data_IF_651494377783
#
_entry.id   IF_651494377783
#
_cell.length_a   1.000
_cell.length_b   1.000
_cell.length_c   1.000
_cell.angle_alpha   90.00
_cell.angle_beta   90.00
_cell.angle_gamma   90.00
#
_symmetry.space_group_name_H-M   'P 1'
#
loop_
_entity.id
_entity.type
_entity.pdbx_description
1 polymer ?
#
# COMPACT_ATOMS: atom_id res chain seq x y z
N UNK A 1 -31.16 34.75 -52.19
CA UNK A 1 -31.16 33.17 -52.07
C UNK A 1 -30.38 33.00 -50.67
N UNK A 2 -30.84 32.79 -49.99
CA UNK A 2 -30.17 32.72 -48.02
C UNK A 2 -29.61 31.50 -48.24
N UNK A 3 -28.59 31.45 -47.70
CA UNK A 3 -27.37 30.63 -47.56
C UNK A 3 -27.57 30.36 -46.26
N UNK A 4 -27.93 28.82 -45.78
CA UNK A 4 -28.28 28.44 -44.93
C UNK A 4 -27.04 27.67 -44.65
N UNK A 5 -26.17 28.51 -43.49
CA UNK A 5 -25.23 27.48 -42.77
C UNK A 5 -25.42 26.73 -41.70
N UNK A 6 -25.17 25.18 -42.22
CA UNK A 6 -25.33 24.15 -41.40
C UNK A 6 -24.45 23.79 -40.20
N UNK A 7 -24.69 24.57 -39.20
CA UNK A 7 -24.08 24.16 -37.88
C UNK A 7 -23.70 22.58 -37.42
N UNK A 8 -22.66 21.98 -37.88
CA UNK A 8 -22.57 20.43 -37.33
C UNK A 8 -22.11 20.56 -35.71
N UNK A 9 -23.18 20.08 -35.37
CA UNK A 9 -23.54 20.05 -33.35
C UNK A 9 -22.43 18.92 -33.61
N UNK A 10 -21.11 18.96 -32.95
CA UNK A 10 -20.59 17.51 -32.36
C UNK A 10 -21.27 17.12 -31.14
N UNK A 11 -22.02 15.91 -31.10
CA UNK A 11 -22.14 15.24 -29.67
C UNK A 11 -21.08 15.06 -29.03
N UNK A 12 -20.68 15.49 -28.01
CA UNK A 12 -19.55 14.97 -27.37
C UNK A 12 -20.41 13.91 -26.57
N UNK A 13 -19.97 12.75 -27.34
CA UNK A 13 -19.44 11.11 -26.51
C UNK A 13 -19.14 11.05 -25.37
N UNK A 14 -19.59 10.53 -24.03
CA UNK A 14 -19.17 9.97 -23.22
C UNK A 14 -17.88 8.76 -23.74
N UNK A 15 -16.55 9.16 -23.40
CA UNK A 15 -15.65 8.35 -23.50
C UNK A 15 -15.63 7.77 -22.22
N UNK A 16 -16.01 6.78 -22.60
CA UNK A 16 -15.70 5.37 -21.84
C UNK A 16 -14.44 5.00 -21.64
N UNK A 17 -13.40 5.26 -20.63
CA UNK A 17 -12.30 4.54 -20.86
C UNK A 17 -12.13 3.35 -19.93
N UNK A 18 -11.34 2.75 -20.51
CA UNK A 18 -11.30 1.19 -20.24
C UNK A 18 -9.93 0.79 -19.11
N UNK A 19 -9.72 0.74 -18.37
CA UNK A 19 -8.61 0.39 -17.65
C UNK A 19 -8.03 -0.63 -18.64
N UNK A 20 -7.05 -0.60 -18.84
CA UNK A 20 -6.63 -1.73 -19.64
C UNK A 20 -5.55 -3.13 -19.56
N UNK A 21 -3.96 -2.33 -18.96
CA UNK A 21 -3.02 -2.51 -18.18
C UNK A 21 -2.93 -2.30 -16.99
N UNK A 22 -2.27 -3.73 -16.21
CA UNK A 22 -2.53 -2.98 -15.11
C UNK A 22 -2.01 -4.25 -14.25
N UNK A 23 -0.93 -4.15 -13.30
CA UNK A 23 -0.23 -5.50 -12.25
C UNK A 23 -0.66 -4.73 -11.00
N UNK A 24 -1.50 -5.89 -10.03
CA UNK A 24 -1.38 -5.46 -8.90
C UNK A 24 -1.68 -6.85 -7.76
N UNK A 25 -1.57 -6.55 -7.14
CA UNK A 25 -1.70 -7.31 -5.35
C UNK A 25 -2.92 -6.99 -4.47
N UNK A 26 -3.41 -8.55 -4.35
CA UNK A 26 -4.87 -7.89 -2.34
C UNK A 26 -4.02 -9.18 -1.96
N UNK A 27 -3.70 -8.82 -0.49
CA UNK A 27 -3.57 -9.85 0.84
C UNK A 27 -4.14 -9.47 1.78
N UNK A 28 -4.21 -10.50 2.49
CA UNK A 28 -4.55 -10.90 4.02
C UNK A 28 -3.52 -11.38 4.90
N UNK A 29 -3.34 -10.45 5.70
CA UNK A 29 -2.88 -10.67 7.22
C UNK A 29 -3.29 -11.79 8.12
N UNK A 30 -3.47 -13.16 8.02
CA UNK A 30 -3.69 -13.71 9.81
C UNK A 30 -3.29 -13.25 11.07
N UNK A 31 -2.37 -12.63 10.69
CA UNK A 31 -1.54 -12.36 12.35
C UNK A 31 -2.58 -11.09 13.27
N UNK A 32 -2.38 -10.38 11.90
CA UNK A 32 -3.66 -8.72 12.28
C UNK A 32 -4.66 -8.74 12.00
N UNK A 33 -5.40 -9.64 11.14
CA UNK A 33 -6.17 -9.50 10.35
C UNK A 33 -5.97 -8.27 9.64
N UNK A 34 -5.03 -7.94 9.16
CA UNK A 34 -5.06 -6.55 7.93
C UNK A 34 -5.49 -6.98 6.37
N UNK A 35 -5.90 -6.28 5.77
CA UNK A 35 -6.66 -6.43 4.40
C UNK A 35 -5.76 -5.50 3.93
N UNK A 36 -5.16 -5.66 2.54
CA UNK A 36 -4.60 -5.03 1.58
C UNK A 36 -4.08 -5.05 0.28
N UNK A 37 -4.19 -3.83 -0.42
CA UNK A 37 -3.96 -3.95 -2.13
C UNK A 37 -3.01 -3.17 -2.69
N UNK A 38 -2.38 -3.32 -3.28
CA UNK A 38 -1.58 -2.31 -4.26
C UNK A 38 -1.47 -2.69 -5.58
N UNK A 39 -1.21 -1.42 -6.50
CA UNK A 39 -0.99 -1.99 -8.21
C UNK A 39 -1.00 -0.76 -8.77
N UNK A 40 -0.48 -0.50 -10.22
CA UNK A 40 0.18 0.35 -10.73
C UNK A 40 -0.96 0.20 -12.26
N UNK A 41 -0.38 1.37 -12.98
CA UNK A 41 -0.86 1.38 -14.28
C UNK A 41 -0.28 1.95 -15.55
N UNK A 42 -0.13 2.59 -16.70
CA UNK A 42 0.10 2.85 -17.46
C UNK A 42 -0.80 3.65 -18.50
N UNK A 43 -2.44 4.00 -17.65
CA UNK A 43 -3.79 4.41 -18.07
C UNK A 43 -2.99 6.18 -18.14
N UNK A 44 -2.96 6.94 -19.40
CA UNK A 44 -2.93 8.52 -18.86
C UNK A 44 -4.49 8.92 -19.17
N UNK A 45 -4.93 9.99 -17.84
CA UNK A 45 -6.02 10.68 -17.72
C UNK A 45 -6.81 9.57 -16.72
N UNK A 46 -6.31 8.96 -15.87
CA UNK A 46 -6.74 7.73 -15.11
C UNK A 46 -6.82 8.61 -13.93
N UNK A 47 -6.43 10.12 -13.49
CA UNK A 47 -6.46 10.79 -12.55
C UNK A 47 -8.04 11.66 -12.18
N UNK A 48 -8.51 11.69 -13.22
CA UNK A 48 -9.69 12.53 -13.35
C UNK A 48 -10.81 11.64 -12.89
N UNK A 49 -10.46 10.17 -12.44
CA UNK A 49 -11.64 9.12 -11.95
C UNK A 49 -10.99 8.40 -10.95
N UNK A 50 -9.96 9.68 -9.99
CA UNK A 50 -9.28 9.01 -8.90
C UNK A 50 -8.61 8.25 -8.43
N UNK A 51 -8.11 7.84 -9.75
CA UNK A 51 -6.66 7.43 -9.60
C UNK A 51 -6.64 5.63 -9.64
N UNK A 52 -5.79 4.82 -10.25
CA UNK A 52 -6.05 3.62 -9.64
C UNK A 52 -6.46 2.55 -9.06
N UNK A 53 -6.62 3.34 -7.64
CA UNK A 53 -6.87 2.81 -6.68
C UNK A 53 -8.78 2.17 -6.82
N UNK A 54 -9.51 2.71 -7.90
CA UNK A 54 -10.48 2.09 -8.34
C UNK A 54 -10.87 0.55 -9.05
N UNK A 55 -9.60 -0.06 -8.97
CA UNK A 55 -9.37 -1.43 -9.06
C UNK A 55 -10.17 -2.43 -8.03
N UNK A 56 -9.73 -1.30 -7.12
CA UNK A 56 -9.92 -2.35 -5.73
C UNK A 56 -10.77 -2.30 -4.87
N UNK A 57 -11.18 -2.68 -3.68
CA UNK A 57 -12.34 -2.61 -2.84
C UNK A 57 -12.02 -3.59 -1.89
N UNK A 58 -12.58 -3.31 -0.45
CA UNK A 58 -11.90 -4.20 0.37
C UNK A 58 -13.40 -4.25 1.74
N UNK A 59 -13.43 -5.11 2.53
CA UNK A 59 -14.40 -5.34 3.26
C UNK A 59 -13.63 -5.62 4.81
N UNK A 60 -13.55 -4.56 4.98
CA UNK A 60 -12.78 -4.44 6.63
C UNK A 60 -12.98 -5.67 7.61
N UNK A 61 -11.79 -6.49 8.01
CA UNK A 61 -12.27 -7.96 8.35
C UNK A 61 -12.27 -9.17 7.89
N UNK A 62 -12.99 -8.69 6.58
CA UNK A 62 -13.69 -9.93 5.62
C UNK A 62 -12.84 -10.56 4.53
N UNK A 63 -12.62 -9.53 3.67
CA UNK A 63 -11.78 -9.78 2.39
C UNK A 63 -11.80 -9.11 1.42
N UNK A 64 -10.69 -8.65 0.25
CA UNK A 64 -10.65 -7.61 -0.79
C UNK A 64 -10.83 -8.15 -2.38
N UNK A 65 -11.13 -7.94 -3.11
CA UNK A 65 -11.11 -7.93 -4.76
C UNK A 65 -10.72 -6.66 -4.71
N UNK A 66 -9.10 -7.29 -6.28
CA UNK A 66 -8.68 -6.47 -7.24
C UNK A 66 -9.84 -7.34 -8.57
N UNK A 67 -9.98 -6.03 -9.41
CA UNK A 67 -10.64 -6.45 -10.63
C UNK A 67 -9.99 -5.39 -11.88
N UNK A 68 -9.45 -6.20 -12.55
CA UNK A 68 -9.22 -5.27 -13.79
C UNK A 68 -9.36 -5.69 -15.07
N UNK A 69 -8.75 -5.71 -16.17
CA UNK A 69 -8.47 -5.86 -17.51
C UNK A 69 -10.03 -5.79 -17.95
N UNK A 70 -10.53 -4.47 -19.13
CA UNK A 70 -11.21 -3.80 -19.94
C UNK A 70 -12.68 -3.90 -18.85
N UNK A 71 -12.78 -3.26 -17.76
CA UNK A 71 -13.56 -3.66 -16.90
C UNK A 71 -14.61 -2.58 -17.33
N UNK A 72 -15.53 -2.24 -16.70
CA UNK A 72 -16.53 -1.08 -16.83
C UNK A 72 -15.95 -0.16 -15.60
N UNK A 73 -15.90 1.28 -15.86
CA UNK A 73 -16.11 2.24 -15.14
C UNK A 73 -17.40 3.66 -14.77
N UNK A 74 -17.55 3.56 -13.44
CA UNK A 74 -18.50 4.57 -13.43
C UNK A 74 -20.41 4.05 -13.71
N UNK A 75 -20.81 2.81 -13.01
CA UNK A 75 -19.90 2.13 -11.79
C UNK A 75 -18.91 1.22 -12.12
N UNK A 76 -18.27 0.75 -11.64
CA UNK A 76 -17.36 -0.61 -11.43
C UNK A 76 -18.33 -2.07 -10.95
N UNK A 77 -19.17 -2.38 -12.03
CA UNK A 77 -19.94 -3.36 -11.81
C UNK A 77 -19.81 -4.37 -11.21
N UNK A 78 -18.72 -4.78 -11.64
CA UNK A 78 -18.03 -6.59 -11.62
C UNK A 78 -17.54 -6.54 -10.24
N UNK A 79 -16.93 -5.17 -9.63
CA UNK A 79 -15.91 -5.64 -8.65
C UNK A 79 -17.44 -5.19 -7.32
N UNK A 80 -18.57 -4.35 -7.30
CA UNK A 80 -19.55 -4.25 -7.18
C UNK A 80 -20.33 -5.51 -6.49
N UNK A 81 -20.41 -6.53 -7.50
CA UNK A 81 -21.00 -7.98 -7.26
C UNK A 81 -20.26 -8.78 -6.49
N UNK A 82 -18.76 -8.50 -6.64
CA UNK A 82 -17.59 -9.41 -5.92
C UNK A 82 -17.81 -9.13 -4.79
N UNK A 83 -17.72 -7.50 -4.56
CA UNK A 83 -17.92 -7.02 -2.65
C UNK A 83 -19.39 -7.70 -2.28
N UNK A 84 -20.91 -7.46 -3.17
CA UNK A 84 -21.65 -8.17 -2.49
C UNK A 84 -22.27 -9.69 -2.47
N UNK A 85 -21.03 -10.48 -3.10
CA UNK A 85 -21.41 -11.87 -3.11
C UNK A 85 -20.10 -11.53 -1.91
N UNK A 86 -19.07 -11.58 -1.62
CA UNK A 86 -18.07 -11.94 -0.63
C UNK A 86 -19.32 -11.35 0.76
N UNK A 87 -19.67 -10.64 0.79
CA UNK A 87 -20.47 -10.28 1.92
C UNK A 87 -22.07 -11.28 1.97
N UNK A 88 -21.96 -12.07 1.26
CA UNK A 88 -23.06 -13.20 0.99
C UNK A 88 -22.58 -14.31 1.73
N UNK A 89 -20.90 -14.22 2.02
CA UNK A 89 -20.37 -15.45 2.65
C UNK A 89 -20.18 -16.25 1.31
N UNK A 90 -19.56 -15.84 0.40
CA UNK A 90 -19.13 -16.79 -1.06
C UNK A 90 -17.49 -17.03 -0.79
N UNK A 91 -16.77 -18.27 -1.02
CA UNK A 91 -15.48 -18.07 -1.14
C UNK A 91 -14.94 -17.54 -1.95
N UNK A 92 -13.40 -16.95 -2.35
CA UNK A 92 -13.43 -16.05 -3.41
C UNK A 92 -13.39 -17.14 -4.99
N UNK A 93 -13.14 -18.21 -4.70
CA UNK A 93 -13.58 -19.19 -6.10
C UNK A 93 -14.49 -19.09 -6.38
N UNK A 94 -15.62 -19.54 -5.70
CA UNK A 94 -17.15 -18.84 -5.61
C UNK A 94 -17.83 -17.94 -6.61
N UNK A 95 -17.00 -17.03 -6.05
CA UNK A 95 -17.00 -15.43 -6.29
C UNK A 95 -16.34 -15.06 -7.66
N UNK A 96 -15.16 -15.67 -8.05
CA UNK A 96 -15.03 -15.91 -9.75
C UNK A 96 -15.69 -16.53 -10.36
N UNK A 97 -16.83 -17.95 -10.40
CA UNK A 97 -17.24 -18.47 -10.45
C UNK A 97 -18.53 -17.83 -10.91
N UNK A 98 -19.34 -17.06 -10.17
CA UNK A 98 -20.71 -16.23 -9.83
C UNK A 98 -20.17 -15.05 -11.18
N UNK A 99 -18.90 -14.16 -11.00
CA UNK A 99 -18.94 -13.21 -12.31
C UNK A 99 -18.43 -13.33 -13.61
N UNK A 100 -17.78 -15.08 -13.51
CA UNK A 100 -17.83 -15.59 -14.87
C UNK A 100 -19.37 -15.72 -15.12
N UNK A 101 -20.16 -16.62 -14.83
CA UNK A 101 -21.48 -16.83 -15.29
C UNK A 101 -22.66 -15.62 -15.19
N UNK A 102 -21.87 -14.47 -14.49
CA UNK A 102 -23.25 -13.01 -14.35
C UNK A 102 -22.20 -11.80 -14.42
N UNK A 103 -21.23 -11.90 -15.70
CA UNK A 103 -20.16 -10.48 -16.26
C UNK A 103 -21.53 -9.50 -16.97
N UNK A 104 -21.50 -8.61 -15.55
CA UNK A 104 -22.67 -7.34 -15.75
C UNK A 104 -21.85 -6.49 -16.85
N UNK A 105 -20.73 -6.60 -17.04
CA UNK A 105 -20.09 -5.69 -17.66
C UNK A 105 -19.71 -5.80 -19.21
N UNK A 106 -20.30 -4.65 -19.89
CA UNK A 106 -20.02 -4.61 -21.65
C UNK A 106 -19.23 -4.10 -22.08
N UNK A 107 -18.29 -3.56 -21.26
CA UNK A 107 -17.09 -3.10 -22.14
C UNK A 107 -16.28 -3.21 -23.18
N UNK A 108 -17.01 -2.92 -24.29
CA UNK A 108 -16.34 -3.03 -25.84
C UNK A 108 -17.33 -4.29 -26.11
N UNK A 109 -18.42 -4.32 -25.87
CA UNK A 109 -19.31 -5.87 -25.82
C UNK A 109 -18.41 -6.95 -25.45
N UNK A 110 -17.37 -7.41 -24.77
CA UNK A 110 -16.65 -7.57 -24.27
C UNK A 110 -17.13 -9.11 -23.44
N UNK A 111 -16.78 -10.36 -23.13
CA UNK A 111 -17.29 -11.08 -22.37
C UNK A 111 -16.22 -11.34 -20.88
N UNK A 112 -16.37 -12.69 -20.13
CA UNK A 112 -15.84 -12.74 -19.15
C UNK A 112 -14.11 -13.26 -19.54
N UNK A 113 -14.31 -13.61 -20.63
CA UNK A 113 -12.88 -13.88 -20.83
C UNK A 113 -11.32 -12.56 -20.80
N UNK A 114 -11.89 -11.21 -21.10
CA UNK A 114 -11.34 -10.40 -21.18
C UNK A 114 -11.11 -9.83 -19.86
N UNK A 115 -11.33 -10.69 -18.52
CA UNK A 115 -11.79 -9.98 -16.88
C UNK A 115 -10.28 -10.79 -16.73
N UNK A 116 -9.88 -9.87 -15.67
CA UNK A 116 -8.66 -10.39 -14.56
C UNK A 116 -9.38 -9.50 -13.23
N UNK A 117 -9.40 -11.12 -12.37
CA UNK A 117 -9.47 -10.80 -10.88
C UNK A 117 -8.33 -11.34 -10.01
N UNK A 118 -8.23 -11.03 -8.55
CA UNK A 118 -7.93 -11.15 -7.61
C UNK A 118 -8.75 -10.98 -6.19
N UNK A 119 -9.03 -12.37 -5.98
CA UNK A 119 -9.34 -12.31 -4.47
C UNK A 119 -9.21 -12.69 -3.26
N UNK A 120 -8.59 -12.30 -2.13
CA UNK A 120 -8.81 -12.71 -0.50
C UNK A 120 -9.66 -12.55 -0.08
N UNK A 121 -9.99 -13.14 1.00
CA UNK A 121 -11.03 -13.74 2.70
C UNK A 121 -10.63 -14.32 3.72
N UNK A 122 -10.79 -14.06 4.71
CA UNK A 122 -10.92 -15.22 5.88
C UNK A 122 -12.10 -15.47 6.03
N UNK A 123 -12.06 -17.01 5.79
CA UNK A 123 -13.18 -17.63 6.25
C UNK A 123 -13.62 -17.65 7.33
N UNK A 124 -14.83 -18.39 7.79
CA UNK A 124 -15.79 -17.88 9.35
C UNK A 124 -14.26 -18.39 10.54
N UNK A 125 -13.41 -19.55 10.26
CA UNK A 125 -12.54 -19.73 11.54
C UNK A 125 -11.33 -18.90 11.25
N UNK A 126 -11.44 -18.02 10.49
CA UNK A 126 -9.98 -17.05 9.75
C UNK A 126 -8.66 -17.22 9.72
N UNK A 127 -9.37 -18.05 8.89
CA UNK A 127 -8.39 -18.91 7.78
C UNK A 127 -8.32 -17.72 6.55
N UNK A 128 -6.92 -17.98 5.66
CA UNK A 128 -6.88 -17.33 4.54
C UNK A 128 -7.69 -18.10 3.52
N UNK A 129 -8.42 -17.52 2.64
CA UNK A 129 -8.54 -18.10 1.22
C UNK A 129 -8.16 -17.09 -0.14
N UNK A 130 -7.75 -18.09 -0.88
CA UNK A 130 -7.04 -16.76 -2.11
C UNK A 130 -8.25 -17.32 -3.60
N UNK A 131 -8.02 -17.33 -3.97
CA UNK A 131 -8.70 -16.91 -5.82
C UNK A 131 -8.01 -16.07 -6.81
N UNK A 132 -7.49 -16.25 -7.98
CA UNK A 132 -7.41 -15.25 -9.33
C UNK A 132 -7.52 -15.95 -10.43
N UNK A 133 -8.03 -15.12 -11.27
CA UNK A 133 -8.76 -15.46 -12.81
C UNK A 133 -7.97 -14.42 -13.43
N UNK A 134 -7.62 -15.15 -14.44
CA UNK A 134 -6.87 -14.31 -15.75
C UNK A 134 -7.77 -15.13 -17.14
N UNK A 135 -8.28 -14.30 -17.88
CA UNK A 135 -9.28 -14.83 -18.53
C UNK A 135 -8.39 -14.95 -20.23
N UNK A 136 -8.82 -16.18 -21.36
CA UNK A 136 -7.86 -16.44 -22.07
C UNK A 136 -7.72 -15.04 -22.82
N UNK A 137 -8.54 -13.99 -23.25
CA UNK A 137 -8.58 -12.97 -24.06
C UNK A 137 -8.37 -11.48 -23.43
N UNK A 138 -7.84 -11.51 -22.28
CA UNK A 138 -6.48 -10.34 -21.89
C UNK A 138 -5.57 -10.51 -22.69
N UNK A 139 -5.22 -8.61 -22.23
CA UNK A 139 -4.14 -8.83 -23.18
C UNK A 139 -2.95 -9.29 -22.92
N UNK A 140 -1.83 -9.44 -23.59
CA UNK A 140 -0.73 -10.48 -23.59
C UNK A 140 0.45 -9.31 -23.29
N UNK A 141 1.75 -9.32 -22.51
CA UNK A 141 1.95 -10.44 -21.56
C UNK A 141 0.35 -10.71 -20.29
N UNK A 142 0.18 -11.42 -19.90
CA UNK A 142 -1.36 -11.76 -19.19
C UNK A 142 -0.89 -13.04 -18.15
N UNK A 143 -1.22 -12.82 -16.54
CA UNK A 143 -1.31 -13.66 -15.77
C UNK A 143 -1.61 -13.85 -14.37
N UNK A 144 -1.67 -14.50 -13.38
CA UNK A 144 -1.96 -14.63 -12.20
C UNK A 144 -0.81 -15.15 -10.73
N UNK A 145 -0.85 -15.60 -10.13
CA UNK A 145 0.19 -15.88 -9.08
C UNK A 145 -0.29 -16.02 -7.73
N UNK A 146 -0.88 -16.73 -7.15
CA UNK A 146 -1.59 -17.06 -5.79
C UNK A 146 -0.78 -17.77 -4.76
N UNK A 147 -0.55 -16.84 -3.95
CA UNK A 147 -0.13 -17.28 -2.50
C UNK A 147 -0.84 -18.22 -1.52
N UNK A 148 -0.07 -18.12 -0.13
CA UNK A 148 -1.09 -18.64 0.70
C UNK A 148 -2.18 -17.51 1.44
N UNK A 149 -1.93 -16.29 1.21
CA UNK A 149 -2.42 -15.55 1.83
C UNK A 149 -2.74 -14.15 0.45
N UNK A 150 -1.94 -14.34 -0.94
CA UNK A 150 -2.32 -13.07 -1.43
C UNK A 150 -2.49 -13.54 -2.85
N UNK A 151 -3.29 -12.86 -3.75
CA UNK A 151 -3.25 -12.44 -5.60
C UNK A 151 -2.34 -12.15 -5.92
N UNK A 152 -1.95 -11.67 -7.02
CA UNK A 152 -0.83 -11.23 -7.81
C UNK A 152 -1.54 -11.21 -9.21
N UNK A 153 -2.22 -10.44 -9.91
CA UNK A 153 -2.20 -10.61 -11.17
C UNK A 153 -1.84 -9.12 -11.93
N UNK A 154 -1.47 -9.49 -13.33
CA UNK A 154 -1.30 -8.84 -14.69
C UNK A 154 -1.49 -8.69 -15.75
N UNK A 155 -1.83 -7.79 -16.58
CA UNK A 155 -2.14 -8.15 -17.64
C UNK A 155 -1.05 -6.80 -18.78
N UNK A 156 -1.12 -7.15 -19.75
CA UNK A 156 -0.32 -6.10 -21.23
C UNK A 156 1.49 -5.55 -20.10
N UNK A 157 1.59 -6.90 -19.89
CA UNK A 157 3.16 -6.69 -18.88
C UNK A 157 3.84 -7.25 -20.11
N UNK A 158 5.53 -6.78 -19.74
CA UNK A 158 6.37 -6.44 -20.43
C UNK A 158 7.05 -7.65 -20.80
N UNK A 159 6.71 -9.33 -19.68
CA UNK A 159 6.26 -10.53 -18.99
C UNK A 159 6.25 -10.63 -18.32
N UNK A 160 6.66 -12.56 -18.19
CA UNK A 160 6.32 -13.05 -16.71
C UNK A 160 6.92 -12.74 -15.43
N UNK A 161 8.11 -12.31 -15.83
CA UNK A 161 8.81 -11.66 -14.85
C UNK A 161 8.41 -9.93 -13.56
N UNK A 162 7.47 -10.06 -14.26
CA UNK A 162 6.91 -8.42 -13.47
C UNK A 162 6.18 -9.17 -12.12
N UNK A 163 5.59 -10.38 -12.54
CA UNK A 163 4.18 -11.23 -11.78
C UNK A 163 5.46 -11.50 -10.89
N UNK A 164 6.33 -12.73 -10.99
CA UNK A 164 7.17 -13.26 -10.10
C UNK A 164 7.91 -12.44 -9.21
N UNK A 165 8.45 -11.44 -9.88
CA UNK A 165 9.42 -10.04 -9.12
C UNK A 165 8.43 -9.61 -7.95
N UNK A 166 6.88 -9.58 -8.52
CA UNK A 166 6.21 -9.07 -7.35
C UNK A 166 6.09 -9.64 -6.40
N UNK A 167 5.94 -10.88 -6.04
CA UNK A 167 5.67 -12.69 -5.77
C UNK A 167 7.01 -12.31 -4.71
N UNK A 168 8.55 -12.66 -5.08
CA UNK A 168 9.19 -12.46 -4.69
C UNK A 168 9.40 -10.93 -3.74
N UNK A 169 9.31 -9.98 -3.86
CA UNK A 169 9.01 -9.11 -3.43
C UNK A 169 8.37 -8.74 -2.36
N UNK A 170 7.38 -9.31 -2.35
CA UNK A 170 6.17 -9.59 -1.43
C UNK A 170 6.71 -10.46 -0.39
N UNK A 171 7.13 -11.77 -0.51
CA UNK A 171 7.45 -13.04 0.09
C UNK A 171 8.85 -12.98 0.92
N UNK A 172 9.67 -11.81 0.55
CA UNK A 172 10.45 -12.00 1.05
C UNK A 172 10.76 -10.55 1.72
N UNK A 173 9.85 -9.62 1.75
CA UNK A 173 9.66 -8.57 2.61
C UNK A 173 9.55 -8.77 4.38
N UNK A 174 10.11 -8.56 4.85
CA UNK A 174 9.43 -9.25 6.54
C UNK A 174 8.81 -7.65 6.96
N UNK A 175 7.87 -7.99 8.19
CA UNK A 175 6.79 -6.94 8.75
C UNK A 175 5.92 -6.69 8.64
N UNK A 176 5.18 -5.31 8.64
CA UNK A 176 3.63 -5.52 8.32
C UNK A 176 3.39 -5.93 7.17
N UNK A 177 1.88 -5.59 6.81
CA UNK A 177 1.21 -6.08 5.73
C UNK A 177 1.75 -5.33 4.57
N UNK A 178 1.61 -3.74 4.73
CA UNK A 178 2.00 -2.77 4.32
C UNK A 178 3.33 -2.48 3.83
N UNK A 179 4.75 -2.86 4.66
CA UNK A 179 5.72 -3.22 4.43
C UNK A 179 5.70 -4.31 3.01
N UNK A 180 5.15 -5.27 3.19
CA UNK A 180 5.00 -6.74 2.00
C UNK A 180 4.77 -5.82 0.53
N UNK A 181 3.28 -5.42 0.81
CA UNK A 181 2.89 -4.62 -0.22
C UNK A 181 3.32 -3.86 -1.31
N UNK A 182 4.62 -2.84 0.01
CA UNK A 182 5.43 -2.26 -0.82
C UNK A 182 6.41 -2.61 -1.35
N UNK A 183 6.82 -3.81 -0.70
CA UNK A 183 8.00 -5.43 -1.12
C UNK A 183 7.50 -5.37 -2.65
N UNK A 184 6.04 -5.83 -2.36
CA UNK A 184 5.43 -6.29 -4.15
C UNK A 184 5.63 -5.43 -5.26
N UNK A 185 5.75 -3.90 -4.78
CA UNK A 185 5.30 -2.91 -5.75
C UNK A 185 6.88 -2.65 -5.93
N UNK A 186 8.06 -2.83 -5.25
CA UNK A 186 9.20 -2.71 -6.03
C UNK A 186 9.88 -3.70 -6.30
N UNK A 187 9.21 -5.05 -6.59
CA UNK A 187 9.54 -5.93 -7.60
C UNK A 187 9.16 -5.94 -8.94
N UNK A 188 8.06 -5.14 -9.08
CA UNK A 188 7.26 -4.38 -10.45
C UNK A 188 8.33 -2.92 -11.16
N UNK A 189 9.37 -2.29 -9.83
CA UNK A 189 10.30 -1.25 -10.77
C UNK A 189 10.97 -1.68 -11.39
N UNK A 190 10.44 -1.77 -12.73
CA UNK A 190 11.22 -1.59 -14.04
C UNK A 190 10.23 -1.35 -14.80
N UNK A 191 11.13 -0.38 -15.86
CA UNK A 191 11.05 0.20 -17.16
C UNK A 191 9.78 -0.53 -17.93
N UNK A 192 8.79 -0.83 -18.11
CA UNK A 192 7.88 -1.08 -19.06
C UNK A 192 7.43 -2.23 -18.31
N UNK A 193 7.41 -1.90 -17.17
CA UNK A 193 6.51 -3.39 -16.24
C UNK A 193 4.88 -3.52 -16.64
N UNK A 194 3.94 -2.14 -17.40
CA UNK A 194 3.29 -2.07 -17.72
C UNK A 194 3.79 -1.60 -19.27
N UNK A 195 3.81 -2.61 -20.39
CA UNK A 195 4.14 -2.27 -21.53
C UNK A 195 4.21 -0.98 -21.90
N UNK A 196 3.29 -0.18 -22.14
CA UNK A 196 2.54 1.09 -22.32
C UNK A 196 3.55 2.41 -22.06
N UNK A 197 4.36 1.91 -20.77
CA UNK A 197 5.33 2.80 -19.95
C UNK A 197 6.57 2.46 -20.34
N UNK A 198 6.83 1.70 -21.12
CA UNK A 198 8.16 1.49 -21.93
C UNK A 198 9.11 2.81 -22.30
N UNK A 199 8.57 3.24 -23.66
CA UNK A 199 9.15 4.17 -23.56
C UNK A 199 9.23 5.38 -23.00
N UNK A 200 7.91 5.90 -22.00
CA UNK A 200 8.41 6.17 -20.69
C UNK A 200 9.59 5.98 -19.96
N UNK A 201 10.44 4.79 -19.99
CA UNK A 201 11.45 4.66 -19.07
C UNK A 201 10.96 4.42 -17.83
N UNK A 202 9.84 3.89 -17.36
CA UNK A 202 9.27 3.90 -16.35
C UNK A 202 8.55 2.85 -15.82
N UNK A 203 7.80 2.31 -15.15
CA UNK A 203 6.90 1.10 -14.82
C UNK A 203 5.54 1.12 -15.14
N UNK A 204 5.03 2.47 -15.29
CA UNK A 204 3.39 2.81 -14.90
C UNK A 204 3.39 4.27 -15.27
N UNK A 205 2.41 5.03 -14.66
CA UNK A 205 1.92 6.63 -14.68
C UNK A 205 1.47 6.59 -13.33
N UNK A 206 1.11 5.78 -12.76
CA UNK A 206 0.16 5.64 -11.64
C UNK A 206 0.10 4.55 -10.72
N UNK A 207 0.40 4.66 -9.43
CA UNK A 207 0.48 3.83 -8.47
C UNK A 207 -0.36 3.59 -6.94
N UNK A 208 -0.57 2.63 -6.39
CA UNK A 208 -1.31 2.74 -5.31
C UNK A 208 -0.98 1.60 -4.28
N UNK A 209 -1.09 2.06 -2.97
CA UNK A 209 -1.33 1.24 -2.06
C UNK A 209 -2.39 1.47 -0.73
N UNK A 210 -3.14 1.04 -0.10
CA UNK A 210 -4.11 0.49 1.01
C UNK A 210 -4.08 -0.38 1.42
N UNK A 211 -4.39 -0.07 2.98
CA UNK A 211 -4.61 -1.16 3.69
C UNK A 211 -5.63 -0.74 4.71
N UNK A 212 -6.37 -1.78 5.12
CA UNK A 212 -7.71 -1.59 6.08
C UNK A 212 -7.20 -2.57 7.58
N UNK A 213 -7.29 -1.91 8.61
CA UNK A 213 -7.62 -2.78 9.69
C UNK A 213 -8.48 -3.00 9.88
N UNK A 214 -9.16 -4.86 10.85
CA UNK A 214 -10.17 -5.50 11.19
C UNK A 214 -11.24 -4.00 11.27
N UNK A 215 -10.92 -3.53 12.19
CA UNK A 215 -12.18 -2.62 12.87
C UNK A 215 -11.86 -0.70 12.18
N UNK A 216 -11.59 -1.02 10.68
CA UNK A 216 -11.93 0.43 10.04
C UNK A 216 -13.52 0.41 9.43
N UNK A 217 -13.58 1.01 9.11
CA UNK A 217 -14.97 1.75 8.72
C UNK A 217 -14.90 2.16 7.62
N UNK A 218 -15.89 1.38 6.46
CA UNK A 218 -15.64 0.76 4.85
C UNK A 218 -15.35 2.15 4.30
N UNK A 219 -14.66 2.39 3.33
CA UNK A 219 -14.15 3.48 2.69
C UNK A 219 -12.69 4.45 3.89
N UNK A 220 -12.52 4.34 5.13
CA UNK A 220 -11.60 5.07 5.64
C UNK A 220 -10.32 4.34 6.22
N UNK A 221 -9.33 3.65 5.55
CA UNK A 221 -8.48 2.43 5.75
C UNK A 221 -7.29 2.93 6.72
N UNK A 222 -6.78 2.50 7.31
CA UNK A 222 -5.59 3.10 8.30
C UNK A 222 -4.39 3.21 6.95
N UNK A 223 -4.61 2.54 6.04
CA UNK A 223 -3.55 3.67 5.23
C UNK A 223 -3.59 3.73 3.89
N UNK A 224 -4.02 4.97 2.92
CA UNK A 224 -4.11 4.89 1.42
C UNK A 224 -3.12 6.02 0.94
N UNK A 225 -2.28 5.12 0.18
CA UNK A 225 -1.37 6.03 -0.38
C UNK A 225 -1.42 5.82 -2.09
N UNK A 226 -1.93 7.28 -3.11
CA UNK A 226 -2.35 7.16 -4.31
C UNK A 226 -1.05 8.19 -4.98
N UNK A 227 -0.29 7.72 -5.99
CA UNK A 227 -0.02 8.56 -7.30
C UNK A 227 -1.03 8.69 -8.21
N UNK A 228 -1.55 9.49 -8.78
CA UNK A 228 -3.13 9.27 -9.15
C UNK A 228 -2.01 9.63 -10.69
N UNK A 229 -1.31 10.48 -11.07
CA UNK A 229 -0.04 10.22 -12.52
C UNK A 229 1.09 10.91 -12.08
N UNK A 230 1.62 10.59 -13.20
CA UNK A 230 3.28 11.12 -12.63
C UNK A 230 3.49 11.31 -14.32
N UNK A 231 4.65 12.81 -14.35
CA UNK A 231 4.73 13.48 -15.66
C UNK A 231 6.11 11.73 -16.38
N UNK A 232 5.74 11.86 -17.87
CA UNK A 232 6.93 11.71 -18.45
C UNK A 232 8.33 11.17 -17.67
N UNK A 233 8.83 10.23 -17.95
CA UNK A 233 10.27 10.08 -17.55
C UNK A 233 10.39 9.95 -15.50
N UNK A 234 9.11 9.82 -14.99
CA UNK A 234 8.88 10.05 -13.37
C UNK A 234 8.38 8.96 -12.86
N UNK A 235 9.08 7.82 -12.09
CA UNK A 235 8.76 6.61 -11.74
C UNK A 235 7.93 6.84 -10.94
N UNK A 236 6.67 6.04 -10.76
CA UNK A 236 5.05 6.06 -9.52
C UNK A 236 5.62 5.32 -8.43
N UNK A 237 6.47 4.71 -8.57
CA UNK A 237 6.54 3.27 -7.79
C UNK A 237 7.45 3.94 -6.76
N UNK A 238 8.87 4.76 -7.02
CA UNK A 238 9.74 5.36 -6.15
C UNK A 238 8.96 6.53 -4.98
N UNK A 239 7.87 7.00 -6.04
CA UNK A 239 7.11 8.32 -5.68
C UNK A 239 6.23 7.56 -4.56
N UNK A 240 5.49 6.33 -4.69
CA UNK A 240 4.86 5.98 -3.64
C UNK A 240 5.62 5.93 -2.36
N UNK A 241 6.93 4.93 -2.78
CA UNK A 241 8.13 4.44 -1.41
C UNK A 241 7.79 5.88 -0.83
N UNK A 242 8.41 6.99 -1.72
CA UNK A 242 8.57 8.39 -0.83
C UNK A 242 7.47 8.89 0.17
N UNK A 243 6.21 8.39 -0.49
CA UNK A 243 4.90 8.81 0.68
C UNK A 243 4.75 7.59 1.96
N UNK A 244 5.37 6.62 1.07
CA UNK A 244 5.30 5.09 2.11
C UNK A 244 6.12 5.30 3.18
N UNK A 245 7.26 6.12 3.29
CA UNK A 245 8.56 6.33 4.07
C UNK A 245 7.53 7.16 5.18
N UNK A 246 7.46 8.47 4.72
CA UNK A 246 6.61 9.71 5.11
C UNK A 246 5.58 8.77 6.20
N UNK A 247 4.64 8.03 5.61
CA UNK A 247 3.11 7.66 6.71
C UNK A 247 4.20 6.63 7.68
N UNK A 248 5.02 5.69 7.11
CA UNK A 248 5.46 4.77 7.85
C UNK A 248 6.59 5.46 8.84
N UNK A 249 6.96 6.31 9.21
CA UNK A 249 7.97 7.63 9.86
C UNK A 249 7.02 8.04 10.91
N UNK A 250 5.88 8.46 10.32
CA UNK A 250 4.59 9.35 11.23
C UNK A 250 4.00 8.39 12.01
N UNK A 251 3.77 7.17 11.59
CA UNK A 251 2.42 6.37 12.43
C UNK A 251 3.72 4.73 13.16
N UNK A 252 5.08 4.64 12.61
CA UNK A 252 5.60 3.92 13.48
C UNK A 252 5.93 5.00 14.76
N UNK A 253 5.55 5.86 14.60
CA UNK A 253 5.49 7.24 15.90
C UNK A 253 4.03 7.32 16.47
N UNK A 254 3.15 7.03 16.12
CA UNK A 254 1.74 6.54 16.04
C UNK A 254 1.61 5.12 16.91
N UNK A 255 2.10 4.44 15.87
CA UNK A 255 1.71 3.00 16.91
C UNK A 255 2.11 2.93 18.26
N UNK A 256 3.41 3.67 18.58
CA UNK A 256 3.94 3.67 19.80
C UNK A 256 2.86 4.43 21.07
N UNK A 257 1.72 5.05 20.72
CA UNK A 257 0.79 5.78 21.56
C UNK A 257 0.15 4.20 22.52
N UNK A 258 0.42 3.23 22.82
CA UNK A 258 0.27 1.78 23.61
C UNK A 258 1.05 1.56 24.40
N UNK A 259 2.40 1.53 24.11
CA UNK A 259 3.14 1.15 25.19
C UNK A 259 4.00 1.55 25.91
N UNK A 260 4.94 2.57 25.71
CA UNK A 260 6.00 3.63 25.93
C UNK A 260 5.55 4.96 26.20
N UNK A 261 6.05 5.76 27.67
CA UNK A 261 6.15 6.61 28.22
C UNK A 261 6.84 7.74 28.27
N UNK A 262 7.98 7.67 27.31
CA UNK A 262 9.14 8.21 26.77
C UNK A 262 9.44 8.24 25.28
N UNK A 263 9.10 8.96 24.47
CA UNK A 263 9.18 9.57 23.03
C UNK A 263 10.51 9.80 22.55
N UNK A 264 11.30 9.65 21.47
CA UNK A 264 12.22 10.47 21.50
C UNK A 264 12.24 10.80 19.24
N UNK A 265 12.43 11.95 19.18
CA UNK A 265 12.40 13.10 17.82
C UNK A 265 13.55 13.86 17.63
N UNK A 266 13.76 13.92 16.54
CA UNK A 266 13.93 13.10 15.29
C UNK A 266 14.86 11.57 15.26
N UNK A 267 14.01 10.63 14.62
CA UNK A 267 14.64 9.07 14.94
C UNK A 267 14.95 8.67 13.42
N UNK A 268 15.41 8.80 12.60
CA UNK A 268 16.88 8.81 12.66
C UNK A 268 17.29 10.22 13.16
N UNK A 269 18.52 10.33 14.00
CA UNK A 269 18.98 11.67 14.07
C UNK A 269 20.06 12.48 13.69
N UNK A 270 19.94 13.48 13.59
CA UNK A 270 21.22 14.18 12.97
C UNK A 270 21.96 14.91 14.09
N UNK A 271 21.50 15.84 15.06
CA UNK A 271 21.92 16.59 15.52
C UNK A 271 21.35 16.85 17.26
N UNK A 272 19.74 16.82 16.87
CA UNK A 272 19.34 17.14 18.49
C UNK A 272 18.54 16.04 18.20
N UNK A 273 18.39 15.73 19.72
CA UNK A 273 17.42 14.44 19.78
C UNK A 273 16.45 15.28 21.07
N UNK A 274 15.05 15.35 20.54
CA UNK A 274 14.19 15.14 21.77
C UNK A 274 13.86 14.44 22.07
N UNK A 275 13.37 14.35 23.52
CA UNK A 275 12.92 13.02 24.19
C UNK A 275 11.48 13.95 25.28
N UNK A 276 10.77 13.23 24.56
CA UNK A 276 8.99 13.45 25.05
C UNK A 276 8.62 12.31 26.05
N UNK A 277 7.78 12.96 27.22
CA UNK A 277 6.88 11.97 27.99
C UNK A 277 5.74 12.68 28.24
N UNK A 278 5.31 11.60 28.77
CA UNK A 278 3.52 11.96 28.35
C UNK A 278 2.78 12.43 29.76
N UNK A 279 3.62 12.27 30.98
CA UNK A 279 3.78 12.82 32.35
C UNK A 279 4.99 13.69 32.70
N UNK A 280 5.12 14.85 33.53
CA UNK A 280 5.99 15.02 34.19
C UNK A 280 6.98 13.84 35.14
N UNK A 281 7.90 14.29 35.01
CA UNK A 281 8.91 12.92 35.20
C UNK A 281 10.43 13.58 36.20
N UNK A 282 10.55 12.54 36.98
CA UNK A 282 11.74 13.13 37.92
C UNK A 282 13.00 12.26 37.23
N UNK A 283 13.49 12.62 36.33
CA UNK A 283 15.19 11.80 35.47
C UNK A 283 15.96 12.06 36.45
N UNK A 284 16.45 10.56 36.76
CA UNK A 284 18.11 10.35 37.73
C UNK A 284 19.11 10.74 36.85
N UNK A 285 18.92 9.35 35.69
CA UNK A 285 19.91 9.16 34.71
C UNK A 285 19.48 8.91 33.12
N UNK A 286 20.31 9.54 32.56
CA UNK A 286 19.98 8.93 31.20
C UNK A 286 21.23 8.85 29.93
N UNK A 287 21.58 7.50 29.74
CA UNK A 287 22.72 7.00 29.39
C UNK A 287 22.74 6.74 27.49
N UNK A 288 23.01 6.93 27.03
CA UNK A 288 23.40 6.53 25.62
C UNK A 288 24.67 5.34 25.64
N UNK A 289 24.14 4.29 24.95
CA UNK A 289 24.93 3.32 24.47
C UNK A 289 24.81 2.67 23.12
N UNK A 290 26.33 2.31 22.46
CA UNK A 290 26.25 1.69 21.49
C UNK A 290 25.95 0.50 21.39
N UNK A 291 25.75 -0.31 20.19
CA UNK A 291 25.04 -1.97 19.75
C UNK A 291 26.39 -2.62 20.93
N UNK A 292 27.71 -2.28 21.06
CA UNK A 292 28.32 -2.84 22.27
C UNK A 292 28.30 -3.10 23.74
N UNK A 293 27.34 -2.11 24.22
CA UNK A 293 27.02 -1.61 25.50
C UNK A 293 27.84 -0.93 26.03
N UNK A 294 28.89 -0.38 25.29
CA UNK A 294 29.44 0.93 25.97
C UNK A 294 28.97 2.19 25.87
N UNK A 295 29.37 2.67 27.22
CA UNK A 295 28.62 4.46 27.35
C UNK A 295 29.18 4.91 26.49
N UNK A 296 28.52 5.88 25.83
CA UNK A 296 28.84 7.14 24.50
C UNK A 296 28.47 8.26 25.39
N UNK A 297 27.60 8.48 25.93
CA UNK A 297 26.93 9.37 26.41
C UNK A 297 26.10 9.25 28.15
N UNK A 298 26.91 10.09 28.89
CA UNK A 298 25.70 10.20 29.87
C UNK A 298 25.52 11.58 30.69
N UNK A 299 24.50 11.75 30.91
CA UNK A 299 23.65 13.12 31.74
C UNK A 299 23.12 12.44 32.73
N UNK A 300 23.29 13.26 34.01
CA UNK A 300 22.51 12.92 35.43
C UNK A 300 21.59 14.36 35.73
N UNK A 301 20.38 14.64 34.65
CA UNK A 301 20.32 16.14 34.89
C UNK A 301 19.32 16.40 36.36
N UNK A 302 19.39 15.07 37.41
CA UNK A 302 18.43 15.28 38.65
C UNK A 302 17.60 16.21 38.62
N UNK A 303 16.52 16.68 37.56
CA UNK A 303 15.96 17.43 37.45
C UNK A 303 14.54 16.98 37.08
N UNK A 304 13.18 17.87 37.31
CA UNK A 304 12.05 17.39 36.93
C UNK A 304 11.68 17.97 35.63
N UNK A 305 11.52 16.68 34.53
CA UNK A 305 11.73 17.58 32.69
C UNK A 305 9.98 17.40 33.31
N UNK A 306 9.31 18.59 32.48
CA UNK A 306 7.84 18.77 32.59
C UNK A 306 7.64 17.66 31.71
N UNK A 307 7.35 18.00 30.27
CA UNK A 307 7.33 16.90 29.16
C UNK A 307 8.08 16.42 28.20
N UNK A 308 8.81 17.07 28.12
CA UNK A 308 10.24 17.41 27.50
C UNK A 308 11.77 17.43 27.49
N UNK A 309 12.49 17.11 27.19
CA UNK A 309 14.15 17.31 26.86
C UNK A 309 14.54 17.35 25.80
N UNK A 310 15.67 18.24 25.74
CA UNK A 310 16.66 17.71 24.12
C UNK A 310 18.09 17.32 24.72
N UNK A 311 18.62 17.03 23.76
CA UNK A 311 19.87 16.11 24.02
C UNK A 311 20.85 16.70 22.68
N UNK A 312 22.09 17.17 22.69
CA UNK A 312 23.18 17.26 21.73
C UNK A 312 23.42 16.05 21.60
N UNK A 313 23.57 15.01 19.75
CA UNK A 313 24.16 13.84 19.93
C UNK A 313 24.63 13.96 18.39
N UNK A 314 25.13 15.22 18.20
CA UNK A 314 26.41 15.48 17.10
C UNK A 314 27.45 14.74 16.60
N UNK A 315 27.76 14.36 18.17
CA UNK A 315 28.85 14.07 18.66
C UNK A 315 28.86 12.59 18.06
N UNK A 316 28.05 12.26 18.15
CA UNK A 316 27.60 10.82 17.49
C UNK A 316 28.02 10.04 16.58
N UNK A 317 29.04 8.96 16.16
CA UNK A 317 29.38 8.59 14.96
C UNK A 317 27.80 8.08 14.01
N UNK A 318 27.85 7.32 13.12
CA UNK A 318 27.04 6.84 12.14
C UNK A 318 26.80 5.88 12.63
N UNK A 319 25.64 5.07 13.51
CA UNK A 319 25.68 3.79 14.24
C UNK A 319 23.90 3.64 14.61
N UNK A 320 23.71 2.63 15.73
CA UNK A 320 22.41 2.15 16.25
C UNK A 320 22.77 2.09 17.28
N UNK A 321 22.56 3.54 18.80
CA UNK A 321 22.61 3.62 19.81
C UNK A 321 21.06 2.87 20.71
N UNK A 322 21.42 2.91 21.75
CA UNK A 322 20.00 2.65 22.94
C UNK A 322 20.47 4.17 24.00
N UNK A 323 19.02 4.75 24.43
CA UNK A 323 18.81 5.41 25.12
C UNK A 323 18.20 4.45 26.31
N UNK A 324 19.01 4.86 27.14
CA UNK A 324 18.46 4.23 28.40
C UNK A 324 18.05 5.62 29.53
N UNK A 325 17.30 5.32 29.93
CA UNK A 325 16.64 6.55 30.73
C UNK A 325 16.16 5.67 32.05
N UNK A 326 16.35 6.38 33.47
CA UNK A 326 15.55 5.98 34.64
C UNK A 326 14.97 7.38 35.37
N UNK A 327 14.26 6.92 35.96
CA UNK A 327 13.13 7.87 36.43
C UNK A 327 12.85 7.44 37.68
N UNK A 328 12.06 8.03 38.83
CA UNK A 328 12.33 7.51 40.30
C UNK A 328 10.23 6.97 40.00
N UNK A 329 9.32 7.15 38.90
CA UNK A 329 8.03 7.01 38.92
C UNK A 329 7.93 5.90 38.17
N UNK A 330 9.05 5.45 37.03
CA UNK A 330 8.38 4.35 35.66
C UNK A 330 9.68 3.05 35.80
N UNK A 331 10.71 3.43 36.74
CA UNK A 331 11.74 2.86 36.77
C UNK A 331 12.86 2.50 35.86
N UNK A 332 13.45 1.83 34.47
CA UNK A 332 14.24 1.78 33.89
C UNK A 332 14.12 1.73 32.57
N UNK A 333 13.39 1.96 31.08
CA UNK A 333 13.30 2.54 29.89
C UNK A 333 14.22 2.21 29.07
N UNK A 334 14.36 1.68 27.99
CA UNK A 334 15.31 1.73 26.88
C UNK A 334 14.66 2.14 25.83
N UNK A 335 14.98 3.22 24.63
CA UNK A 335 14.55 3.31 23.32
C UNK A 335 15.65 3.57 22.38
N UNK A 336 15.71 3.12 21.24
CA UNK A 336 17.21 2.68 20.32
C UNK A 336 16.39 4.07 19.41
N UNK A 337 18.12 4.80 18.78
CA UNK A 337 18.34 6.05 18.19
C UNK A 337 18.95 5.34 16.79
N UNK A 338 18.80 5.76 15.87
CA UNK A 338 19.35 5.71 14.53
C UNK A 338 20.39 7.33 14.31
N UNK A 339 22.04 6.93 13.94
CA UNK A 339 22.38 8.40 13.59
C UNK A 339 23.01 8.09 12.33
N UNK A 340 22.36 8.61 11.03
CA UNK A 340 22.79 8.37 9.60
C UNK A 340 23.95 8.95 9.55
#
# INVERSE_FOLDING_TARGET
MKKIVLSLLCVLGSLYLFAQDTFSIVAVDEETGEIGAAGASCVDGIAAFGGIQLLNDIIPGRGGVNAQAWVCLNPHINLVNAIDQMEQGLSPSEIIDWLYANDACSSQSFNPEYRQYGIVDFDPDGNARVAAFTGANADDYKGHITGPNYAIQGNILLGEEVLTQMEDGFVNTEGSLAEKLMGAMQGANIPGADQRCLDRGTSSTSAFLRVYSPDDEPGSPSLELSILEMPFGEEPIDSLQSLFDEWFTTNSVLDWQGKGSVQVFPNPVTNELQVYFQSPRSIETLTIYDTVGKVVMELSPNTVAQTHLQLDVSKLERGTYYLKFKSKESGIETIRIVKP
#
